data_IF_034519726093
#
_entry.id   IF_034519726093
#
_cell.length_a   1.000
_cell.length_b   1.000
_cell.length_c   1.000
_cell.angle_alpha   90.00
_cell.angle_beta   90.00
_cell.angle_gamma   90.00
#
_symmetry.space_group_name_H-M   'P 1'
#
loop_
_entity.id
_entity.type
_entity.pdbx_description
1 polymer ?
#
# COMPACT_ATOMS: atom_id res chain seq x y z
N UNK A 1 -2.33 -37.55 -4.27
CA UNK A 1 -1.89 -35.63 -4.34
C UNK A 1 -0.64 -35.25 -4.53
N UNK A 2 -0.23 -34.46 -5.37
CA UNK A 2 1.05 -33.96 -5.57
C UNK A 2 1.55 -32.86 -5.04
N UNK A 3 3.25 -32.88 -4.83
CA UNK A 3 4.03 -32.03 -3.94
C UNK A 3 3.25 -30.57 -3.82
N UNK A 4 2.74 -30.19 -5.64
CA UNK A 4 2.58 -28.76 -5.50
C UNK A 4 1.32 -28.34 -5.15
N UNK A 5 0.37 -29.38 -5.33
CA UNK A 5 -0.93 -29.12 -4.52
C UNK A 5 -0.96 -28.99 -3.08
N UNK A 6 -0.27 -30.09 -2.29
CA UNK A 6 -0.03 -29.60 -1.12
C UNK A 6 0.78 -28.52 -0.13
N UNK A 7 1.89 -28.40 -1.43
CA UNK A 7 2.26 -26.98 -0.95
C UNK A 7 1.77 -25.40 -1.30
N UNK A 8 0.58 -25.53 -2.39
CA UNK A 8 -0.03 -24.57 -2.74
C UNK A 8 -1.28 -24.18 -1.27
N UNK A 9 -2.05 -25.68 -0.74
CA UNK A 9 -2.64 -25.94 0.17
C UNK A 9 -2.08 -25.26 1.34
N UNK A 10 -0.98 -25.48 1.76
CA UNK A 10 -0.37 -25.09 2.96
C UNK A 10 0.14 -23.63 2.63
N UNK A 11 0.31 -22.83 2.09
CA UNK A 11 1.06 -21.56 1.64
C UNK A 11 -0.84 -21.20 2.15
N UNK A 12 -1.84 -21.61 1.39
CA UNK A 12 -3.31 -20.69 1.24
C UNK A 12 -3.68 -20.43 2.76
N UNK A 13 -3.31 -21.74 3.57
CA UNK A 13 -3.79 -22.01 5.19
C UNK A 13 -2.61 -21.03 5.80
N UNK A 14 -1.36 -20.69 5.78
CA UNK A 14 -0.82 -20.03 6.69
C UNK A 14 -1.56 -18.55 6.34
N UNK A 15 -1.91 -18.01 5.64
CA UNK A 15 -1.74 -16.36 5.34
C UNK A 15 -2.51 -16.21 6.63
N UNK A 16 -3.58 -16.39 7.19
CA UNK A 16 -3.96 -15.82 8.57
C UNK A 16 -3.07 -15.76 9.58
N UNK A 17 -2.32 -17.29 9.89
CA UNK A 17 -0.97 -16.67 10.74
C UNK A 17 -0.07 -15.73 10.16
N UNK A 18 0.04 -15.64 8.80
CA UNK A 18 1.21 -14.60 8.48
C UNK A 18 0.98 -13.86 8.52
N UNK A 19 -0.64 -12.93 8.21
CA UNK A 19 -1.15 -11.59 8.36
C UNK A 19 -1.20 -11.14 9.73
N UNK A 20 -1.31 -12.12 11.04
CA UNK A 20 -1.19 -12.19 12.24
C UNK A 20 0.38 -11.34 12.56
N UNK A 21 1.10 -12.46 12.20
CA UNK A 21 2.94 -12.21 12.65
C UNK A 21 2.98 -10.77 12.26
N UNK A 22 2.62 -10.31 11.02
CA UNK A 22 3.07 -9.07 10.44
C UNK A 22 2.04 -8.11 11.34
N UNK A 23 1.30 -7.98 11.78
CA UNK A 23 0.44 -6.71 12.51
C UNK A 23 0.99 -6.90 13.95
N UNK A 24 1.71 -8.50 14.52
CA UNK A 24 1.90 -8.32 15.49
C UNK A 24 3.58 -7.40 15.96
N UNK A 25 4.28 -8.17 14.60
CA UNK A 25 5.46 -7.66 14.76
C UNK A 25 6.17 -6.27 14.19
N UNK A 26 5.28 -5.87 13.43
CA UNK A 26 5.78 -4.40 12.74
C UNK A 26 4.52 -3.42 13.18
N UNK A 27 4.23 -3.49 14.03
CA UNK A 27 3.59 -2.51 15.21
C UNK A 27 3.97 -1.80 15.16
N UNK A 28 5.16 -1.64 16.15
CA UNK A 28 5.90 -0.42 16.38
C UNK A 28 6.69 0.45 15.02
N UNK A 29 6.89 -0.31 14.14
CA UNK A 29 7.69 0.18 12.78
C UNK A 29 6.29 1.05 12.29
N UNK A 30 4.91 0.56 12.15
CA UNK A 30 4.20 1.56 11.79
C UNK A 30 3.95 2.67 12.49
N UNK A 31 3.97 2.49 13.65
CA UNK A 31 3.38 3.53 14.56
C UNK A 31 4.49 4.75 14.35
N UNK A 32 5.70 4.81 14.46
CA UNK A 32 7.03 5.37 13.89
C UNK A 32 6.86 6.02 12.78
N UNK A 33 6.89 5.03 11.19
CA UNK A 33 5.85 5.50 10.19
C UNK A 33 5.25 6.87 10.23
N UNK A 34 4.00 6.33 11.01
CA UNK A 34 2.63 7.14 10.71
C UNK A 34 3.10 8.39 11.86
N UNK A 35 3.76 8.45 12.29
CA UNK A 35 4.20 9.63 13.93
C UNK A 35 4.93 10.57 12.68
N UNK A 36 6.20 10.31 11.92
CA UNK A 36 6.66 10.69 10.86
C UNK A 36 6.53 11.17 10.06
N UNK A 37 5.14 10.70 9.24
CA UNK A 37 4.26 11.04 8.42
C UNK A 37 3.39 12.22 8.83
N UNK A 38 2.87 12.72 10.15
CA UNK A 38 2.32 13.26 10.97
C UNK A 38 2.87 14.23 11.54
N UNK A 39 4.48 14.53 11.36
CA UNK A 39 4.86 15.59 11.64
C UNK A 39 5.63 15.95 10.10
N UNK A 40 5.11 15.50 8.76
CA UNK A 40 5.69 16.25 7.68
C UNK A 40 4.26 16.99 7.35
N UNK A 41 3.11 16.52 7.75
CA UNK A 41 1.97 17.20 7.18
C UNK A 41 1.54 17.11 5.57
N UNK A 42 1.70 16.02 5.15
CA UNK A 42 1.27 16.08 3.39
C UNK A 42 0.23 16.37 3.20
N UNK A 43 -0.41 17.07 2.35
CA UNK A 43 -1.48 17.54 1.81
C UNK A 43 -2.04 16.30 0.98
N UNK A 44 -1.43 15.80 0.79
CA UNK A 44 -2.75 14.38 -0.26
C UNK A 44 -1.41 13.68 -0.51
N UNK A 45 -2.25 12.05 -0.62
CA UNK A 45 -1.29 10.72 -0.94
C UNK A 45 -1.21 10.56 -2.68
N UNK A 46 -0.09 9.96 -2.72
CA UNK A 46 -0.27 9.54 -4.31
C UNK A 46 0.59 8.10 -4.21
N UNK A 47 -0.29 7.16 -4.24
CA UNK A 47 -0.42 5.78 -4.56
C UNK A 47 0.31 5.25 -6.07
N UNK A 48 1.31 4.23 -5.99
CA UNK A 48 1.94 4.30 -6.96
C UNK A 48 1.95 2.19 -7.12
N UNK A 49 1.20 1.46 -7.68
CA UNK A 49 0.74 0.66 -7.71
C UNK A 49 0.19 0.17 -9.12
N UNK A 50 1.20 -1.53 -9.28
CA UNK A 50 0.11 -2.01 -10.08
C UNK A 50 -0.07 -3.70 -10.33
N UNK A 51 -0.85 -3.90 -10.54
CA UNK A 51 -1.71 -5.46 -10.77
C UNK A 51 -2.75 -5.33 -9.38
N UNK A 52 -2.45 -6.32 -8.68
CA UNK A 52 -3.17 -6.62 -7.28
C UNK A 52 -2.79 -5.94 -6.36
N UNK A 53 -1.67 -5.15 -6.18
CA UNK A 53 -1.76 -4.18 -5.52
C UNK A 53 -2.15 -2.89 -5.68
N UNK A 54 -2.61 -2.36 -7.10
CA UNK A 54 -3.44 -1.46 -7.13
C UNK A 54 -4.53 -1.34 -6.65
N UNK A 55 -5.36 -2.55 -6.58
CA UNK A 55 -6.58 -2.75 -6.07
C UNK A 55 -6.37 -2.31 -4.27
N UNK A 56 -5.36 -3.17 -3.45
CA UNK A 56 -5.00 -2.18 -2.05
C UNK A 56 -5.31 -1.05 -2.61
N UNK A 57 -4.56 -0.46 -3.04
CA UNK A 57 -3.96 0.73 -3.46
C UNK A 57 -5.56 1.87 -3.18
N UNK A 58 -6.91 1.34 -4.14
CA UNK A 58 -8.16 1.43 -4.14
C UNK A 58 -8.72 1.17 -3.24
N UNK A 59 -8.73 0.66 -2.09
CA UNK A 59 -9.06 0.34 -1.15
C UNK A 59 -8.73 1.65 -0.16
N UNK A 60 -7.16 1.37 -0.25
CA UNK A 60 -6.10 2.52 0.44
C UNK A 60 -7.04 4.10 0.13
N UNK A 61 -7.81 4.04 -0.76
CA UNK A 61 -8.05 5.74 -1.04
C UNK A 61 -9.76 5.84 -0.60
N UNK A 62 -10.41 5.56 0.10
CA UNK A 62 -11.16 5.09 0.64
C UNK A 62 -11.04 5.49 2.59
N UNK A 63 -9.90 4.56 2.51
CA UNK A 63 -9.81 4.21 4.37
C UNK A 63 -9.31 5.90 4.39
N UNK A 64 -8.01 5.88 3.53
CA UNK A 64 -7.12 7.48 4.09
C UNK A 64 -8.11 8.50 3.69
N UNK A 65 -9.03 8.46 2.70
CA UNK A 65 -9.90 9.70 2.98
C UNK A 65 -10.69 10.16 4.15
N UNK A 66 -11.86 8.73 4.23
CA UNK A 66 -12.63 8.43 5.31
C UNK A 66 -11.72 8.99 6.62
N UNK A 67 -10.97 8.44 7.56
CA UNK A 67 -9.88 8.04 8.30
C UNK A 67 -9.26 9.40 9.02
N UNK A 68 -8.38 9.87 7.26
CA UNK A 68 -7.54 11.12 7.72
C UNK A 68 -7.82 12.15 6.53
N UNK A 69 -8.83 12.11 6.34
CA UNK A 69 -9.58 13.27 5.44
C UNK A 69 -8.17 13.61 4.31
N UNK A 70 -7.23 12.66 3.82
CA UNK A 70 -6.77 13.06 2.95
C UNK A 70 -6.84 12.30 1.38
N UNK A 71 -6.78 13.11 0.48
CA UNK A 71 -6.83 13.04 -0.56
C UNK A 71 -6.44 11.79 -1.09
N UNK A 72 -6.50 10.83 -1.85
CA UNK A 72 -5.74 9.48 -2.31
C UNK A 72 -5.59 9.73 -3.98
N UNK A 73 -4.49 10.49 -4.65
CA UNK A 73 -4.61 10.03 -5.95
C UNK A 73 -3.38 8.37 -6.34
N UNK A 74 -4.43 7.91 -7.26
CA UNK A 74 -3.56 7.25 -7.82
C UNK A 74 -2.67 7.34 -9.09
N UNK A 75 -1.28 7.00 -8.94
CA UNK A 75 -0.11 7.39 -9.55
C UNK A 75 -0.20 6.32 -10.94
N UNK A 76 0.06 6.96 -12.21
CA UNK A 76 -0.32 6.30 -13.49
C UNK A 76 0.93 6.02 -13.76
N UNK A 77 1.84 4.97 -13.86
CA UNK A 77 3.10 4.50 -14.19
C UNK A 77 3.27 4.72 -15.44
N UNK A 78 2.79 4.63 -16.10
CA UNK A 78 3.15 4.49 -17.86
C UNK A 78 3.34 5.67 -17.91
N UNK A 79 3.22 7.21 -17.08
CA UNK A 79 3.20 8.20 -17.37
C UNK A 79 4.77 8.55 -17.40
N UNK A 80 6.09 7.87 -16.25
CA UNK A 80 6.97 8.59 -16.38
C UNK A 80 7.64 6.86 -17.19
N UNK A 81 6.95 5.92 -17.00
CA UNK A 81 8.04 4.96 -17.85
C UNK A 81 7.85 5.06 -19.39
N UNK A 82 6.52 5.35 -20.64
CA UNK A 82 6.55 5.38 -22.05
C UNK A 82 6.32 6.93 -22.12
N UNK A 83 5.41 7.73 -21.43
CA UNK A 83 5.09 8.76 -22.11
C UNK A 83 6.49 10.41 -21.39
N UNK A 84 7.25 9.85 -20.29
CA UNK A 84 8.23 10.66 -20.01
C UNK A 84 7.83 11.59 -19.55
N UNK A 85 6.53 12.55 -18.77
CA UNK A 85 5.86 13.08 -18.31
C UNK A 85 5.37 13.15 -17.19
N UNK A 86 6.30 12.70 -16.14
CA UNK A 86 5.75 12.97 -14.78
C UNK A 86 5.27 13.98 -14.17
N UNK A 87 3.82 13.51 -13.56
CA UNK A 87 2.91 14.67 -13.02
C UNK A 87 3.95 15.34 -11.98
N UNK A 88 3.69 16.54 -11.53
CA UNK A 88 4.16 17.69 -10.53
C UNK A 88 3.10 16.78 -8.98
N UNK A 89 4.11 16.60 -8.26
CA UNK A 89 3.72 15.72 -7.06
C UNK A 89 3.81 16.69 -6.14
N UNK A 90 4.37 17.68 -5.99
CA UNK A 90 4.40 18.43 -4.93
C UNK A 90 3.80 18.62 -3.38
N UNK A 91 4.13 18.15 -2.65
CA UNK A 91 3.65 18.42 -1.07
C UNK A 91 3.14 16.83 -1.01
N UNK A 92 3.02 15.79 -1.81
CA UNK A 92 2.68 14.43 -1.40
C UNK A 92 3.25 13.79 -0.90
N UNK A 93 2.24 12.82 -0.21
CA UNK A 93 3.49 11.41 0.43
C UNK A 93 3.03 10.45 -0.82
N UNK A 94 3.99 9.89 -1.02
CA UNK A 94 4.17 8.82 -2.45
C UNK A 94 4.27 7.05 -1.44
#
# INVERSE_FOLDING_TARGET
MTSSQSFLKTEILEQPAALRRLLESERDNVERVAAAIRQRQPQYIVSAARGTSDNAARYGQYLFGAANRLPVALATPSLYTLYAQPPQIGGALV
#
